data_IF_482282811339
#
_entry.id   IF_482282811339
#
_cell.length_a   1.000
_cell.length_b   1.000
_cell.length_c   1.000
_cell.angle_alpha   90.00
_cell.angle_beta   90.00
_cell.angle_gamma   90.00
#
_symmetry.space_group_name_H-M   'P 1'
#
loop_
_entity.id
_entity.type
_entity.pdbx_description
1 polymer ?
#
# COMPACT_ATOMS: atom_id res chain seq x y z
N UNK A 1 17.46 -3.81 19.35
CA UNK A 1 16.89 -3.89 18.01
C UNK A 1 15.87 -5.08 18.17
N UNK A 2 14.58 -5.30 17.60
CA UNK A 2 14.06 -6.14 17.83
C UNK A 2 13.55 -6.89 16.31
N UNK A 3 14.00 -7.87 16.20
CA UNK A 3 14.48 -8.47 14.72
C UNK A 3 12.63 -8.45 13.92
N UNK A 4 12.56 -7.70 12.77
CA UNK A 4 11.45 -7.59 11.72
C UNK A 4 10.70 -9.20 12.04
N UNK A 5 11.04 -10.31 11.83
CA UNK A 5 10.30 -11.33 11.71
C UNK A 5 9.69 -11.61 13.76
N UNK A 6 10.41 -11.42 14.64
CA UNK A 6 9.72 -11.22 15.70
C UNK A 6 9.35 -10.01 16.00
N UNK A 7 8.96 -9.17 15.33
CA UNK A 7 7.30 -8.05 15.60
C UNK A 7 6.43 -8.42 15.02
N UNK A 8 6.63 -9.09 13.73
CA UNK A 8 5.38 -9.69 12.85
C UNK A 8 4.88 -11.00 13.82
N UNK A 9 5.52 -11.58 13.99
CA UNK A 9 5.12 -12.63 15.07
C UNK A 9 4.61 -12.46 16.28
N UNK A 10 4.97 -11.47 16.69
CA UNK A 10 3.90 -10.75 18.00
C UNK A 10 2.77 -10.04 17.64
N UNK A 11 2.87 -9.36 16.53
CA UNK A 11 1.67 -8.89 15.96
C UNK A 11 0.44 -10.20 15.41
N UNK A 12 1.05 -10.97 15.08
CA UNK A 12 0.04 -12.02 15.00
C UNK A 12 -0.53 -12.73 16.32
N UNK A 13 0.13 -12.88 16.89
CA UNK A 13 -0.20 -13.01 18.24
C UNK A 13 -1.48 -12.50 19.34
N UNK A 14 -0.88 -11.64 18.84
CA UNK A 14 -1.36 -9.97 19.26
C UNK A 14 -2.66 -10.32 18.74
N UNK A 15 -3.54 -10.29 17.62
CA UNK A 15 -4.70 -10.45 16.44
C UNK A 15 -5.28 -11.48 16.80
N UNK A 16 -4.52 -12.60 17.37
CA UNK A 16 -4.83 -14.36 17.69
C UNK A 16 -6.18 -13.67 19.09
N UNK A 17 -5.09 -13.33 20.03
CA UNK A 17 -5.82 -12.74 21.36
C UNK A 17 -7.21 -12.63 20.71
N UNK A 18 -6.91 -11.10 19.95
CA UNK A 18 -7.80 -10.32 19.71
C UNK A 18 -9.11 -11.16 19.16
N UNK A 19 -9.01 -11.79 18.20
CA UNK A 19 -9.99 -12.29 17.34
C UNK A 19 -10.58 -13.73 18.39
N UNK A 20 -9.82 -14.15 19.32
CA UNK A 20 -10.44 -15.16 20.58
C UNK A 20 -11.73 -14.39 21.68
N UNK A 21 -11.80 -13.24 21.63
CA UNK A 21 -12.41 -11.97 22.34
C UNK A 21 -13.21 -11.37 21.62
N UNK A 22 -12.71 -11.06 20.32
CA UNK A 22 -13.95 -10.44 19.82
C UNK A 22 -14.56 -10.72 18.51
N UNK A 23 -14.41 -11.96 18.07
CA UNK A 23 -15.15 -12.66 17.43
C UNK A 23 -16.06 -13.80 17.74
N UNK A 24 -17.34 -13.87 17.29
CA UNK A 24 -17.90 -15.12 17.66
C UNK A 24 -17.60 -16.14 17.72
N UNK A 25 -17.92 -17.52 18.34
CA UNK A 25 -17.04 -18.70 18.81
C UNK A 25 -17.45 -19.69 17.32
N UNK A 26 -18.30 -19.29 16.39
CA UNK A 26 -18.72 -20.15 15.43
C UNK A 26 -17.75 -19.41 14.08
N UNK A 27 -17.27 -18.29 14.21
CA UNK A 27 -16.42 -17.56 13.36
C UNK A 27 -15.04 -17.32 13.58
N UNK A 28 -14.43 -18.26 14.51
CA UNK A 28 -13.41 -17.99 14.80
C UNK A 28 -12.52 -18.52 14.57
N UNK A 29 -12.54 -19.22 13.65
CA UNK A 29 -11.86 -20.68 13.21
C UNK A 29 -11.51 -19.65 11.55
N UNK A 30 -12.41 -19.32 10.99
CA UNK A 30 -12.36 -18.62 9.93
C UNK A 30 -11.39 -16.93 10.02
N UNK A 31 -11.60 -16.90 10.82
CA UNK A 31 -10.76 -15.69 11.42
C UNK A 31 -9.49 -15.92 11.10
N UNK A 32 -9.34 -17.11 11.88
CA UNK A 32 -7.90 -17.51 12.11
C UNK A 32 -7.29 -17.89 11.12
N UNK A 33 -8.00 -18.42 9.77
CA UNK A 33 -7.15 -18.77 8.83
C UNK A 33 -7.12 -17.68 7.60
N UNK A 34 -7.90 -16.69 7.53
CA UNK A 34 -7.72 -15.30 7.22
C UNK A 34 -6.77 -14.63 7.65
N UNK A 35 -6.62 -14.63 8.84
CA UNK A 35 -5.16 -14.05 9.77
C UNK A 35 -3.64 -15.30 8.81
N UNK A 36 -4.04 -16.22 9.10
CA UNK A 36 -2.84 -17.01 8.46
C UNK A 36 -2.50 -16.79 6.94
N UNK A 37 -3.60 -16.22 6.15
CA UNK A 37 -3.35 -16.24 4.87
C UNK A 37 -2.43 -14.75 4.73
N UNK A 38 -2.45 -13.75 5.61
CA UNK A 38 -2.07 -12.23 5.66
C UNK A 38 -0.69 -12.50 6.64
N UNK A 39 -0.32 -14.08 7.47
CA UNK A 39 0.65 -13.70 8.52
C UNK A 39 1.84 -13.06 8.28
N UNK A 40 2.79 -12.74 6.48
CA UNK A 40 4.07 -12.50 6.22
C UNK A 40 3.40 -11.05 5.79
N UNK A 41 2.51 -10.73 5.68
CA UNK A 41 1.93 -9.42 5.18
C UNK A 41 1.81 -7.94 6.47
N UNK A 42 2.66 -6.98 6.44
CA UNK A 42 2.55 -6.51 7.43
C UNK A 42 1.36 -5.11 7.07
N UNK A 43 1.09 -4.72 5.77
CA UNK A 43 0.09 -3.90 5.66
C UNK A 43 -1.71 -4.82 6.57
N UNK A 44 -1.59 -5.71 6.00
CA UNK A 44 -2.63 -6.59 6.46
C UNK A 44 -2.85 -6.96 7.93
N UNK A 45 -1.82 -7.03 8.10
CA UNK A 45 -1.58 -7.19 9.89
C UNK A 45 -1.89 -6.25 10.95
N UNK A 46 -1.55 -4.77 9.80
CA UNK A 46 -1.69 -3.84 10.68
C UNK A 46 -3.05 -3.57 10.66
N UNK A 47 -3.52 -3.41 9.65
CA UNK A 47 -5.24 -3.53 9.09
C UNK A 47 -6.20 -4.26 10.38
N UNK A 48 -5.93 -5.80 10.38
CA UNK A 48 -6.18 -6.46 11.26
C UNK A 48 -6.24 -6.09 12.66
N UNK A 49 -5.19 -5.83 13.36
CA UNK A 49 -4.73 -5.25 14.16
C UNK A 49 -5.54 -4.06 14.93
N UNK A 50 -5.61 -2.99 13.38
CA UNK A 50 -6.68 -1.66 14.20
C UNK A 50 -8.16 -2.70 14.34
N UNK A 51 -8.45 -2.85 13.17
CA UNK A 51 -10.10 -3.19 13.07
C UNK A 51 -10.30 -4.28 14.73
N UNK A 52 -9.36 -5.25 14.78
CA UNK A 52 -9.82 -5.89 16.43
C UNK A 52 -9.63 -5.50 17.48
N UNK A 53 -8.37 -4.37 17.59
CA UNK A 53 -8.11 -3.65 18.72
C UNK A 53 -9.22 -2.90 18.97
N UNK A 54 -9.83 -2.14 17.88
CA UNK A 54 -10.99 -1.32 18.31
C UNK A 54 -12.61 -1.56 18.13
N UNK A 55 -12.28 -2.82 17.44
CA UNK A 55 -14.00 -3.27 16.70
C UNK A 55 -15.07 -2.35 16.76
N UNK A 56 -14.83 -1.89 15.62
CA UNK A 56 -16.35 -0.74 15.19
C UNK A 56 -17.45 -1.00 15.96
N UNK A 57 -18.45 -0.05 16.84
CA UNK A 57 -19.10 0.26 16.54
C UNK A 57 -19.28 -1.95 17.54
N UNK A 58 -18.61 -1.98 18.33
CA UNK A 58 -18.52 -3.39 19.14
C UNK A 58 -19.02 -4.46 18.53
N UNK A 59 -18.68 -4.50 16.92
CA UNK A 59 -19.24 -5.68 15.91
C UNK A 59 -18.44 -6.74 16.30
N UNK A 60 -18.86 -7.44 16.93
CA UNK A 60 -17.74 -8.97 16.82
C UNK A 60 -17.96 -10.15 15.87
N UNK A 61 -17.14 -9.30 14.31
CA UNK A 61 -17.37 -9.99 13.54
C UNK A 61 -16.13 -10.71 12.88
N UNK A 62 -15.90 -11.85 12.38
CA UNK A 62 -14.90 -11.63 11.18
C UNK A 62 -14.49 -11.19 10.11
N UNK A 63 -13.50 -10.85 9.96
CA UNK A 63 -13.04 -10.18 8.64
C UNK A 63 -12.96 -11.26 7.33
N UNK A 64 -13.87 -10.86 6.43
CA UNK A 64 -14.63 -11.36 5.49
C UNK A 64 -13.18 -11.86 4.18
N UNK A 65 -12.97 -9.94 3.87
CA UNK A 65 -12.06 -9.89 2.88
C UNK A 65 -11.69 -8.58 2.83
N UNK A 66 -10.56 -8.16 2.28
CA UNK A 66 -9.96 -7.06 2.21
C UNK A 66 -9.61 -6.60 0.88
N UNK A 67 -9.84 -4.90 0.56
CA UNK A 67 -10.20 -4.95 -0.82
C UNK A 67 -9.52 -3.52 -1.26
N UNK A 68 -8.57 -3.81 -2.29
CA UNK A 68 -7.95 -2.73 -2.55
C UNK A 68 -8.27 -1.64 -3.41
N UNK A 69 -8.94 -0.09 -2.94
CA UNK A 69 -9.19 0.24 -3.43
C UNK A 69 -8.66 1.80 -4.49
N UNK A 70 -7.64 2.07 -4.11
CA UNK A 70 -6.32 3.06 -4.55
C UNK A 70 -5.03 3.21 -3.53
N UNK A 71 -4.45 3.05 -4.34
CA UNK A 71 -3.25 3.28 -3.46
C UNK A 71 -2.36 4.48 -3.84
N UNK A 72 -1.43 5.44 -3.18
CA UNK A 72 -1.50 6.55 -3.52
C UNK A 72 0.18 6.87 -2.96
N UNK A 73 1.56 6.52 -3.02
CA UNK A 73 2.76 6.53 -2.35
C UNK A 73 2.69 5.10 -1.76
N UNK A 74 2.81 5.41 -0.29
CA UNK A 74 3.49 4.14 0.57
C UNK A 74 2.00 4.21 1.03
N UNK A 75 0.56 5.05 0.98
CA UNK A 75 -0.58 5.43 1.91
C UNK A 75 -1.66 4.09 1.08
N UNK A 76 -2.48 3.12 1.44
CA UNK A 76 -3.74 2.27 0.81
C UNK A 76 -4.71 2.87 1.32
N UNK A 77 -5.39 3.21 0.30
CA UNK A 77 -7.23 3.61 1.02
C UNK A 77 -7.77 1.85 0.55
N UNK A 78 -7.64 1.27 2.02
CA UNK A 78 -8.78 0.08 1.67
C UNK A 78 -9.91 -0.17 2.47
N UNK A 79 -10.95 -1.17 1.48
CA UNK A 79 -11.91 -1.64 2.03
C UNK A 79 -11.63 -2.67 2.94
N UNK A 80 -12.13 -3.34 4.33
CA UNK A 80 -12.34 -4.27 5.04
C UNK A 80 -13.52 -4.45 5.04
N UNK A 81 -14.19 -5.41 4.46
CA UNK A 81 -15.22 -5.99 4.60
C UNK A 81 -15.80 -7.64 5.77
N UNK A 82 -16.57 -7.58 6.41
CA UNK A 82 -17.52 -8.24 7.49
C UNK A 82 -18.18 -8.89 6.83
N UNK A 83 -18.77 -9.99 7.70
CA UNK A 83 -20.29 -10.61 7.33
C UNK A 83 -21.77 -9.77 6.61
N UNK A 84 -21.33 -8.67 7.44
CA UNK A 84 -22.28 -7.66 7.77
C UNK A 84 -22.18 -5.89 7.52
N UNK A 85 -20.95 -5.44 7.82
CA UNK A 85 -20.23 -4.49 7.57
C UNK A 85 -19.23 -3.97 6.47
N UNK A 86 -19.10 -2.74 6.24
CA UNK A 86 -17.74 -2.75 5.26
C UNK A 86 -17.01 -1.41 6.07
N UNK A 87 -16.05 -1.38 5.68
CA UNK A 87 -15.32 -0.24 6.51
C UNK A 87 -14.18 0.20 5.58
N UNK A 88 -14.14 1.69 5.72
CA UNK A 88 -12.71 2.35 5.32
C UNK A 88 -11.21 2.22 5.69
N UNK A 89 -10.49 2.03 5.35
CA UNK A 89 -9.33 2.28 6.28
C UNK A 89 -8.28 2.96 5.62
N UNK A 90 -7.58 3.87 5.82
CA UNK A 90 -5.92 4.40 5.35
C UNK A 90 -4.76 3.54 6.09
N UNK A 91 -3.89 3.07 5.26
CA UNK A 91 -2.89 1.96 5.99
C UNK A 91 -1.76 2.08 5.33
N UNK A 92 -0.71 1.86 6.18
CA UNK A 92 0.53 1.81 5.62
C UNK A 92 0.77 0.71 6.38
N UNK A 93 2.46 0.64 6.17
CA UNK A 93 3.10 -0.85 6.81
C UNK A 93 3.08 -0.78 8.06
N UNK A 94 2.83 -0.04 8.25
CA UNK A 94 2.98 0.66 9.88
C UNK A 94 2.19 1.23 10.82
N UNK A 95 0.82 2.02 10.24
CA UNK A 95 -0.53 1.81 10.74
C UNK A 95 -1.34 1.79 10.01
N UNK A 96 -2.67 1.32 10.41
CA UNK A 96 -4.23 1.83 9.92
C UNK A 96 -4.88 2.14 10.66
N UNK A 97 -5.67 3.40 10.14
CA UNK A 97 -6.62 4.28 10.67
C UNK A 97 -8.20 4.03 9.86
N UNK A 98 -9.06 4.38 10.72
CA UNK A 98 -10.32 3.70 10.10
C UNK A 98 -10.99 5.26 10.01
N UNK A 99 -11.45 5.50 8.66
CA UNK A 99 -11.79 6.81 8.08
C UNK A 99 -13.80 6.71 8.41
N UNK A 100 -14.16 5.30 8.42
CA UNK A 100 -15.83 5.19 8.76
C UNK A 100 -16.39 3.98 7.97
N UNK A 101 -17.45 3.64 7.97
CA UNK A 101 -18.12 2.39 7.43
C UNK A 101 -18.54 2.98 6.09
N UNK A 102 -18.48 1.95 5.37
CA UNK A 102 -18.55 2.09 4.02
C UNK A 102 -19.84 2.44 3.53
N UNK A 103 -20.59 3.16 2.63
CA UNK A 103 -21.83 3.39 2.28
C UNK A 103 -22.60 4.45 3.41
N UNK A 104 -21.57 4.99 4.30
CA UNK A 104 -21.96 6.16 5.14
C UNK A 104 -21.63 7.70 4.61
N UNK A 105 -22.86 8.53 5.17
CA UNK A 105 -22.21 9.98 4.19
C UNK A 105 -20.68 10.62 4.86
N UNK A 106 -20.62 9.93 6.04
CA UNK A 106 -19.48 10.72 6.95
C UNK A 106 -18.22 9.82 6.52
N UNK A 107 -17.15 10.43 5.34
CA UNK A 107 -16.02 10.01 5.48
C UNK A 107 -15.36 11.04 5.55
N UNK A 108 -13.73 10.80 6.28
CA UNK A 108 -13.01 12.30 6.42
C UNK A 108 -12.73 12.59 4.87
N UNK A 109 -13.42 14.25 4.70
CA UNK A 109 -13.08 14.44 3.44
C UNK A 109 -12.11 14.66 2.74
N UNK A 110 -10.65 15.17 4.03
CA UNK A 110 -9.29 15.38 3.99
C UNK A 110 -8.61 13.94 3.09
N UNK A 111 -9.04 13.25 3.70
CA UNK A 111 -8.62 11.91 3.71
C UNK A 111 -8.98 11.17 2.31
N UNK A 112 -10.05 11.74 1.25
CA UNK A 112 -10.53 11.01 0.22
C UNK A 112 -10.31 12.01 -0.76
N UNK A 113 -9.69 13.64 -0.13
CA UNK A 113 -9.30 14.71 -1.23
C UNK A 113 -7.95 13.98 -1.77
N UNK A 114 -6.63 13.56 -0.61
CA UNK A 114 -5.87 13.11 -1.07
C UNK A 114 -5.49 12.00 -2.26
N UNK A 115 -6.49 11.08 -2.35
CA UNK A 115 -6.90 10.45 -3.36
C UNK A 115 -7.57 11.22 -4.34
N UNK A 116 -7.47 12.50 -4.69
CA UNK A 116 -8.20 13.05 -5.71
C UNK A 116 -9.54 13.25 -5.68
N UNK A 117 -10.55 12.88 -4.80
CA UNK A 117 -11.88 12.64 -4.89
C UNK A 117 -12.26 13.74 -4.55
N UNK A 118 -12.96 14.53 -4.57
CA UNK A 118 -13.18 16.17 -4.36
C UNK A 118 -14.31 15.53 -2.94
N UNK A 119 -15.00 14.91 -3.04
CA UNK A 119 -15.91 14.76 -2.35
C UNK A 119 -16.22 13.10 -2.16
N UNK A 120 -17.44 12.45 -1.25
CA UNK A 120 -17.32 11.71 -0.89
C UNK A 120 -18.60 10.81 -2.16
N UNK A 121 -19.09 11.63 -2.92
CA UNK A 121 -20.86 11.40 -3.91
C UNK A 121 -19.77 10.77 -4.76
N UNK A 122 -18.65 11.94 -4.81
CA UNK A 122 -18.17 11.12 -6.14
C UNK A 122 -16.82 9.55 -6.14
N UNK A 123 -16.67 9.48 -4.81
CA UNK A 123 -15.79 8.92 -4.70
C UNK A 123 -16.62 7.23 -4.50
N UNK A 124 -18.25 7.27 -4.50
CA UNK A 124 -19.32 6.25 -3.90
C UNK A 124 -19.70 5.96 -5.43
N UNK A 125 -20.01 6.71 -6.21
CA UNK A 125 -20.10 7.23 -7.79
C UNK A 125 -19.40 5.90 -8.46
N UNK A 126 -17.84 6.52 -8.56
CA UNK A 126 -17.02 5.35 -8.82
C UNK A 126 -16.36 4.31 -8.21
N UNK A 127 -16.83 3.88 -6.91
CA UNK A 127 -16.78 2.63 -6.07
C UNK A 127 -18.20 2.41 -5.26
N UNK A 128 -19.60 1.72 -6.54
CA UNK A 128 -20.65 1.80 -5.95
C UNK A 128 -20.87 0.99 -4.68
N UNK A 129 -20.08 0.02 -4.67
CA UNK A 129 -19.52 -1.66 -3.71
C UNK A 129 -18.27 -2.30 -4.05
N UNK A 130 -17.79 -2.58 -2.51
CA UNK A 130 -15.96 -3.15 -2.48
C UNK A 130 -16.21 -4.22 -3.25
N UNK A 131 -17.32 -5.17 -2.78
CA UNK A 131 -17.26 -6.17 -3.86
C UNK A 131 -16.98 -6.35 -4.93
N UNK A 132 -17.03 -5.65 -6.03
CA UNK A 132 -16.75 -5.25 -7.21
C UNK A 132 -15.50 -4.44 -7.90
N UNK A 133 -14.65 -4.04 -6.54
CA UNK A 133 -13.35 -3.76 -6.51
C UNK A 133 -12.48 -4.94 -6.39
N UNK A 134 -10.91 -4.85 -6.85
CA UNK A 134 -10.35 -6.02 -6.59
C UNK A 134 -9.97 -6.28 -4.83
N UNK A 135 -9.62 -7.79 -4.67
CA UNK A 135 -9.05 -8.06 -3.82
C UNK A 135 -7.88 -7.83 -3.72
N UNK A 136 -7.68 -7.43 -1.72
CA UNK A 136 -6.26 -7.14 -1.98
C UNK A 136 -5.18 -8.59 -1.68
N UNK A 137 -4.48 -8.33 -2.29
CA UNK A 137 -3.62 -9.62 -2.51
C UNK A 137 -2.30 -9.73 -1.88
N UNK A 138 -1.75 -10.41 -1.01
CA UNK A 138 -0.55 -10.23 0.05
C UNK A 138 0.51 -9.12 -0.87
N UNK A 139 1.59 -8.69 -0.24
CA UNK A 139 2.76 -7.50 -1.02
C UNK A 139 3.41 -8.68 -1.64
N UNK A 140 3.57 -9.73 -0.93
CA UNK A 140 4.80 -11.14 -1.87
C UNK A 140 4.23 -11.73 -2.65
N UNK A 141 2.77 -11.69 -2.62
CA UNK A 141 2.63 -12.25 -3.87
C UNK A 141 2.16 -11.44 -5.09
N UNK A 142 2.06 -10.10 -4.91
CA UNK A 142 1.74 -8.94 -5.86
C UNK A 142 3.31 -8.69 -6.59
N UNK A 143 4.11 -9.29 -6.70
CA UNK A 143 5.60 -8.90 -7.34
C UNK A 143 5.71 -8.37 -8.60
N UNK A 144 4.62 -8.45 -9.27
CA UNK A 144 3.99 -7.35 -10.55
C UNK A 144 3.42 -6.28 -10.55
N UNK A 145 3.27 -5.63 -9.73
CA UNK A 145 2.21 -4.57 -9.90
C UNK A 145 2.50 -3.10 -9.42
N UNK A 146 3.22 -3.50 -8.01
CA UNK A 146 3.85 -2.27 -7.47
C UNK A 146 5.28 -2.60 -7.57
N UNK A 147 6.04 -1.07 -7.27
CA UNK A 147 7.09 -1.02 -6.99
C UNK A 147 7.61 -1.58 -5.77
N UNK A 148 8.76 -2.48 -5.30
CA UNK A 148 8.72 -2.94 -4.23
C UNK A 148 9.31 -2.20 -3.33
N UNK A 149 9.73 -1.07 -3.73
CA UNK A 149 10.94 -0.05 -2.98
C UNK A 149 9.87 1.19 -2.50
N UNK A 150 8.85 2.08 -3.76
CA UNK A 150 9.00 3.17 -3.85
C UNK A 150 7.34 2.97 -3.88
N UNK A 151 6.88 1.50 -4.28
CA UNK A 151 5.39 1.58 -4.11
C UNK A 151 4.69 2.07 -4.98
N UNK A 152 5.14 2.68 -5.99
CA UNK A 152 4.57 2.92 -7.28
C UNK A 152 4.00 1.93 -8.30
N UNK A 153 2.09 2.10 -8.88
CA UNK A 153 1.70 1.19 -9.63
C UNK A 153 2.51 1.13 -11.41
N UNK A 154 2.57 -0.29 -11.61
CA UNK A 154 2.96 -0.56 -13.15
C UNK A 154 2.40 0.63 -14.07
N UNK A 155 3.31 1.51 -14.90
CA UNK A 155 2.42 2.60 -15.83
C UNK A 155 2.49 4.23 -14.77
N UNK A 156 3.23 3.78 -13.59
CA UNK A 156 3.32 5.08 -12.48
C UNK A 156 4.57 5.64 -12.77
N UNK A 157 5.31 6.90 -12.41
CA UNK A 157 6.25 6.96 -12.20
C UNK A 157 6.75 6.76 -10.51
N UNK A 158 8.00 6.24 -10.32
CA UNK A 158 8.58 6.28 -9.17
C UNK A 158 8.47 7.54 -8.34
N UNK A 159 8.68 7.32 -7.04
CA UNK A 159 9.16 8.30 -6.21
C UNK A 159 10.47 8.56 -6.48
N UNK A 160 10.93 9.89 -6.95
CA UNK A 160 12.32 10.49 -6.72
C UNK A 160 13.05 10.08 -6.31
N UNK A 161 13.71 9.31 -6.89
CA UNK A 161 15.41 9.14 -5.95
C UNK A 161 15.25 7.42 -5.30
N UNK A 162 14.00 6.84 -6.33
CA UNK A 162 13.61 5.48 -6.05
C UNK A 162 14.60 4.48 -6.46
N UNK A 163 15.77 3.54 -5.78
CA UNK A 163 16.76 2.96 -6.19
C UNK A 163 16.47 1.70 -7.26
N UNK A 164 15.41 1.50 -7.60
CA UNK A 164 14.44 1.01 -9.14
C UNK A 164 14.07 1.63 -10.27
N UNK A 165 14.18 2.95 -9.92
CA UNK A 165 13.56 4.08 -11.21
C UNK A 165 14.96 3.85 -11.80
N UNK A 166 14.51 3.43 -13.24
CA UNK A 166 15.33 3.96 -14.55
C UNK A 166 15.56 5.13 -15.07
N UNK A 167 16.75 5.80 -15.71
CA UNK A 167 17.12 6.42 -15.26
C UNK A 167 16.71 6.85 -16.85
N UNK A 168 15.90 7.98 -17.31
CA UNK A 168 15.47 8.22 -18.63
C UNK A 168 16.12 8.59 -19.98
N UNK A 169 18.01 9.05 -19.59
CA UNK A 169 18.81 9.34 -20.38
C UNK A 169 20.06 8.47 -20.77
N UNK A 170 20.25 6.86 -19.92
CA UNK A 170 21.21 6.45 -20.25
C UNK A 170 20.41 4.95 -19.66
N UNK A 171 19.52 4.61 -19.66
CA UNK A 171 18.78 3.29 -18.93
C UNK A 171 19.10 2.51 -18.08
N UNK A 172 20.27 2.91 -17.53
CA UNK A 172 20.56 2.67 -16.03
C UNK A 172 20.02 3.23 -14.65
N UNK A 173 20.36 2.62 -13.69
CA UNK A 173 19.55 3.05 -12.49
C UNK A 173 19.96 4.90 -12.11
N UNK A 174 18.75 5.56 -11.92
CA UNK A 174 18.78 6.45 -11.57
C UNK A 174 19.85 7.08 -10.87
N UNK A 175 19.57 6.19 -9.48
CA UNK A 175 20.14 6.72 -8.13
C UNK A 175 21.42 6.85 -8.42
N UNK A 176 22.45 5.92 -9.10
CA UNK A 176 23.56 5.12 -9.42
C UNK A 176 24.38 6.30 -10.98
N UNK A 177 23.54 6.46 -11.76
CA UNK A 177 24.56 7.00 -13.07
C UNK A 177 24.98 8.69 -12.31
N UNK A 178 25.42 9.39 -13.55
CA UNK A 178 25.78 10.64 -13.11
C UNK A 178 24.83 11.79 -14.29
N UNK A 179 23.99 11.05 -14.46
CA UNK A 179 23.14 12.07 -15.74
C UNK A 179 22.63 13.17 -15.04
N UNK A 180 22.01 12.80 -13.85
CA UNK A 180 21.51 13.98 -13.04
C UNK A 180 22.29 15.07 -12.84
N UNK A 181 23.39 15.08 -12.81
CA UNK A 181 24.41 15.73 -12.59
C UNK A 181 24.86 16.89 -13.48
N UNK A 182 25.12 15.41 -14.61
CA UNK A 182 25.14 16.46 -15.78
C UNK A 182 24.51 17.16 -16.50
N UNK A 183 23.51 16.90 -16.62
CA UNK A 183 22.36 17.56 -16.92
C UNK A 183 21.78 18.69 -16.70
N UNK A 184 21.98 19.07 -15.30
CA UNK A 184 22.26 20.02 -14.42
C UNK A 184 23.76 20.64 -14.42
N UNK A 185 24.99 20.33 -14.78
CA UNK A 185 26.21 21.10 -14.79
C UNK A 185 26.44 21.04 -13.17
N UNK A 186 26.06 19.73 -12.58
CA UNK A 186 26.41 20.38 -11.09
C UNK A 186 27.05 18.90 -10.72
N UNK A 187 28.22 19.40 -9.87
CA UNK A 187 28.77 18.05 -9.44
C UNK A 187 28.11 17.34 -8.28
N UNK A 188 27.29 17.64 -7.31
CA UNK A 188 26.41 17.50 -6.30
C UNK A 188 25.30 18.48 -6.42
N UNK A 189 23.89 17.98 -5.77
CA UNK A 189 22.93 18.14 -5.65
C UNK A 189 23.02 18.85 -4.08
N UNK A 190 23.29 19.82 -3.74
CA UNK A 190 23.37 21.16 -2.21
C UNK A 190 21.97 21.05 -1.46
N UNK A 191 21.06 21.79 -2.68
CA UNK A 191 19.70 22.79 -2.37
C UNK A 191 18.71 22.49 -3.32
N UNK A 192 17.31 22.87 -2.56
CA UNK A 192 16.18 22.78 -2.81
C UNK A 192 15.90 23.37 -4.58
N UNK A 193 16.41 24.48 -4.82
CA UNK A 193 16.13 25.25 -6.04
C UNK A 193 17.11 24.20 -7.37
N UNK A 194 17.97 23.43 -7.01
CA UNK A 194 18.85 22.41 -7.64
C UNK A 194 17.63 21.34 -7.74
N UNK A 195 17.10 20.45 -6.72
CA UNK A 195 16.19 19.31 -6.83
C UNK A 195 14.73 20.02 -7.89
N UNK A 196 14.55 21.19 -7.24
CA UNK A 196 13.33 21.37 -8.55
C UNK A 196 13.40 21.35 -9.86
N UNK A 197 14.85 21.81 -9.87
CA UNK A 197 14.97 22.12 -11.53
C UNK A 197 15.69 20.83 -11.89
N UNK A 198 15.75 19.89 -11.21
CA UNK A 198 16.00 18.88 -11.78
C UNK A 198 14.71 18.04 -12.23
N UNK A 199 13.72 18.22 -11.48
CA UNK A 199 12.20 17.65 -11.72
C UNK A 199 11.86 18.19 -12.36
N UNK A 200 12.04 19.80 -13.04
CA UNK A 200 11.46 19.94 -14.39
C UNK A 200 12.20 19.82 -15.62
N UNK A 201 13.02 19.33 -15.41
CA UNK A 201 14.40 18.68 -16.47
C UNK A 201 13.46 17.05 -16.35
N UNK A 202 13.47 16.62 -16.25
CA UNK A 202 12.94 15.10 -15.61
C UNK A 202 11.74 14.75 -16.87
N UNK A 203 10.29 15.62 -16.06
CA UNK A 203 9.59 16.23 -16.52
C UNK A 203 9.27 16.54 -17.95
N UNK A 204 10.09 17.68 -18.80
CA UNK A 204 10.67 17.89 -19.87
C UNK A 204 10.91 16.67 -20.88
N UNK A 205 12.19 15.91 -20.45
CA UNK A 205 12.35 14.30 -20.80
C UNK A 205 11.39 13.70 -20.76
N UNK A 206 10.85 12.93 -20.00
CA UNK A 206 9.77 12.29 -20.02
C UNK A 206 10.17 10.96 -19.24
N UNK A 207 10.09 11.02 -18.00
CA UNK A 207 10.44 10.05 -16.90
C UNK A 207 9.95 8.22 -17.62
N UNK A 208 10.62 7.55 -16.99
CA UNK A 208 10.16 6.30 -17.36
C UNK A 208 9.71 5.45 -16.41
N UNK A 209 8.10 5.22 -17.19
CA UNK A 209 7.07 5.03 -15.89
C UNK A 209 7.64 3.08 -15.16
N UNK A 210 6.84 2.70 -14.12
CA UNK A 210 7.70 1.76 -13.76
C UNK A 210 7.10 0.59 -14.41
N UNK A 211 7.65 -0.91 -14.76
CA UNK A 211 7.58 -1.73 -15.12
C UNK A 211 7.33 -2.68 -14.41
N UNK A 212 7.09 -3.79 -14.23
CA UNK A 212 7.31 -5.45 -13.33
C UNK A 212 8.71 -5.98 -13.79
N UNK A 213 8.90 -5.64 -14.86
CA UNK A 213 10.33 -6.34 -15.38
C UNK A 213 11.49 -5.20 -14.50
N UNK A 214 11.74 -3.96 -14.00
CA UNK A 214 12.31 -3.16 -13.18
C UNK A 214 12.49 -4.15 -11.98
N UNK A 215 11.47 -4.69 -11.18
CA UNK A 215 11.43 -5.37 -10.12
C UNK A 215 12.73 -6.40 -9.47
N UNK A 216 13.67 -6.14 -8.57
CA UNK A 216 14.81 -6.53 -8.67
C UNK A 216 14.17 -8.51 -8.28
N UNK A 217 14.59 -9.04 -9.65
CA UNK A 217 14.65 -10.17 -9.43
C UNK A 217 15.75 -11.48 -8.69
N UNK A 218 16.01 -12.43 -8.36
CA UNK A 218 17.31 -12.92 -8.31
C UNK A 218 17.16 -14.07 -9.21
N UNK A 219 18.33 -14.30 -9.38
CA UNK A 219 18.25 -15.29 -10.53
C UNK A 219 18.33 -16.31 -10.08
N UNK A 220 16.65 -16.83 -10.71
CA UNK A 220 16.51 -18.63 -9.99
C UNK A 220 17.36 -18.91 -11.14
N UNK A 221 18.28 -20.17 -11.09
CA UNK A 221 19.05 -20.63 -12.11
C UNK A 221 18.50 -21.87 -12.84
N UNK A 222 17.27 -21.88 -13.55
CA UNK A 222 16.21 -22.24 -14.23
C UNK A 222 15.81 -21.48 -14.98
N UNK A 223 17.07 -20.93 -16.26
CA UNK A 223 17.15 -20.51 -17.88
C UNK A 223 18.24 -21.46 -18.30
N UNK A 224 17.59 -23.04 -18.79
CA UNK A 224 17.83 -23.35 -19.82
C UNK A 224 17.12 -24.32 -20.44
#
# INVERSE_FOLDING_TARGET
>A
MMHLSEKIEKIVKEVEIFIQYGVQESEQQDALKFLHRYKNDTLALQLMRTFYTSLPETHEESIARITLIQKKDDIFLLGLTTARHSYLYLATEQKALLLGEYGCEIVEPEALAFFGYPDTKVFFEKYPGLMSCEEYESVGVTGARFCPVCASAVGEYHLLGCPVEVCPWCDGQFTRCSCRFEKLGVEILEDEEELEELERILEEKGRVPYSKEQCPSYPSGTDE
#
